data_IF_338055408560
#
_entry.id   IF_338055408560
#
_cell.length_a   1.000
_cell.length_b   1.000
_cell.length_c   1.000
_cell.angle_alpha   90.00
_cell.angle_beta   90.00
_cell.angle_gamma   90.00
#
_symmetry.space_group_name_H-M   'P 1'
#
loop_
_entity.id
_entity.type
_entity.pdbx_description
1 polymer ?
#
# COMPACT_ATOMS: atom_id res chain seq x y z
N UNK A 1 -24.13 23.71 19.84
CA UNK A 1 -24.15 22.28 18.85
C UNK A 1 -23.07 22.45 18.18
N UNK A 2 -21.42 23.51 18.30
CA UNK A 2 -20.41 22.94 17.41
C UNK A 2 -19.21 22.47 18.23
N UNK A 3 -19.35 21.89 19.13
CA UNK A 3 -18.11 21.42 20.35
C UNK A 3 -17.91 20.12 20.04
N UNK A 4 -18.90 18.94 19.47
CA UNK A 4 -19.09 17.46 19.92
C UNK A 4 -18.42 16.66 18.34
N UNK A 5 -18.10 17.67 17.36
CA UNK A 5 -17.28 16.82 16.31
C UNK A 5 -15.90 16.84 15.98
N UNK A 6 -15.23 17.98 17.06
CA UNK A 6 -13.74 18.01 17.47
C UNK A 6 -13.21 17.21 18.69
N UNK A 7 -14.32 16.84 19.01
CA UNK A 7 -13.90 15.66 20.34
C UNK A 7 -13.98 14.56 20.05
N UNK A 8 -15.09 14.10 19.26
CA UNK A 8 -14.92 12.34 18.90
C UNK A 8 -13.52 11.87 18.14
N UNK A 9 -13.21 12.99 17.53
CA UNK A 9 -11.94 12.56 16.65
C UNK A 9 -10.45 12.32 17.00
N UNK A 10 -10.65 13.70 18.31
CA UNK A 10 -9.47 13.40 19.08
C UNK A 10 -9.64 12.53 20.31
N UNK A 11 -10.64 11.83 20.69
CA UNK A 11 -10.87 10.31 21.13
C UNK A 11 -10.36 8.93 21.13
N UNK A 12 -11.36 9.00 19.60
CA UNK A 12 -10.88 7.88 18.68
C UNK A 12 -9.27 7.77 18.14
N UNK A 13 -8.55 9.38 17.92
CA UNK A 13 -6.97 9.26 17.57
C UNK A 13 -6.78 8.32 18.98
N UNK A 14 -6.51 9.07 20.20
CA UNK A 14 -6.28 8.20 21.18
C UNK A 14 -6.57 6.77 21.72
N UNK A 15 -7.42 5.93 21.08
CA UNK A 15 -7.23 4.43 21.34
C UNK A 15 -6.59 3.51 20.36
N UNK A 16 -6.29 4.30 18.81
CA UNK A 16 -5.85 3.97 18.18
C UNK A 16 -4.17 3.57 18.29
N UNK A 17 -4.14 2.41 18.52
CA UNK A 17 -2.32 1.97 19.01
C UNK A 17 -1.61 1.29 17.85
N UNK A 18 -2.14 1.21 16.71
CA UNK A 18 -1.44 0.55 15.54
C UNK A 18 -1.43 1.98 14.67
N UNK A 19 -0.18 1.57 13.83
CA UNK A 19 0.47 2.32 12.74
C UNK A 19 0.14 1.77 11.07
N UNK A 20 0.57 2.75 10.44
CA UNK A 20 0.47 2.30 9.17
C UNK A 20 1.50 2.70 8.42
N UNK A 21 2.03 1.73 7.66
CA UNK A 21 3.29 1.71 6.68
C UNK A 21 2.95 1.63 5.45
N UNK A 22 2.93 2.45 4.42
CA UNK A 22 2.36 2.42 3.02
C UNK A 22 3.76 2.14 2.33
N UNK A 23 3.55 1.43 1.26
CA UNK A 23 4.64 0.41 0.11
C UNK A 23 4.11 1.46 -1.32
N UNK A 24 4.88 1.71 -1.88
CA UNK A 24 4.70 2.54 -3.07
C UNK A 24 6.28 2.16 -3.82
N UNK A 25 6.04 1.64 -5.40
CA UNK A 25 7.36 1.34 -5.95
C UNK A 25 6.85 1.09 -7.82
N UNK A 26 7.62 1.32 -8.48
CA UNK A 26 7.69 0.57 -10.10
C UNK A 26 7.26 -0.75 -9.97
N UNK A 27 6.77 -1.24 -10.94
CA UNK A 27 6.60 -2.36 -11.10
C UNK A 27 7.91 -3.34 -11.32
N UNK A 28 8.59 -4.14 -10.41
CA UNK A 28 9.79 -5.08 -10.92
C UNK A 28 10.99 -4.42 -10.02
N UNK A 29 10.49 -2.91 -9.07
CA UNK A 29 11.39 -2.39 -8.35
C UNK A 29 11.72 -3.28 -7.25
N UNK A 30 11.61 -5.09 -6.60
CA UNK A 30 11.42 -5.43 -5.22
C UNK A 30 10.22 -5.36 -4.30
N UNK A 31 9.69 -4.57 -4.52
CA UNK A 31 8.96 -4.07 -3.52
C UNK A 31 7.89 -4.87 -2.82
N UNK A 32 7.30 -5.77 -2.99
CA UNK A 32 7.01 -7.05 -2.60
C UNK A 32 8.01 -8.07 -2.06
N UNK A 33 9.37 -8.53 -2.42
CA UNK A 33 10.02 -8.66 -1.92
C UNK A 33 10.77 -8.72 -0.33
N UNK A 34 10.63 -7.16 -0.39
CA UNK A 34 11.01 -6.45 0.78
C UNK A 34 9.68 -6.44 1.95
N UNK A 35 8.56 -6.26 1.32
CA UNK A 35 7.39 -6.17 2.18
C UNK A 35 7.42 -7.52 2.80
N UNK A 36 7.20 -8.97 2.29
CA UNK A 36 7.28 -10.29 2.56
C UNK A 36 8.49 -10.32 3.95
N UNK A 37 9.88 -9.82 3.33
CA UNK A 37 11.02 -10.14 4.29
C UNK A 37 10.44 -9.34 5.92
N UNK A 38 9.70 -8.11 5.47
CA UNK A 38 9.17 -7.36 6.91
C UNK A 38 8.25 -7.56 7.56
N UNK A 39 7.42 -8.57 6.77
CA UNK A 39 6.09 -9.12 7.42
C UNK A 39 6.55 -10.48 8.57
N UNK A 40 7.96 -10.86 8.11
CA UNK A 40 8.68 -12.13 9.33
C UNK A 40 9.48 -11.32 10.33
N UNK A 41 9.40 -10.16 10.40
CA UNK A 41 9.80 -9.60 11.45
C UNK A 41 8.56 -9.54 12.41
N UNK A 42 9.58 -9.41 14.16
CA UNK A 42 8.53 -8.98 14.87
C UNK A 42 8.21 -8.09 15.29
N UNK A 43 7.34 -7.06 13.94
CA UNK A 43 6.81 -5.59 14.59
C UNK A 43 5.38 -5.94 14.29
N UNK A 44 4.78 -6.74 14.74
CA UNK A 44 2.98 -6.43 14.78
C UNK A 44 2.41 -6.05 13.28
N UNK A 45 3.35 -6.17 11.79
CA UNK A 45 2.81 -6.02 10.94
C UNK A 45 1.61 -6.87 10.21
N UNK A 46 0.30 -6.05 10.08
CA UNK A 46 -0.53 -7.08 9.42
C UNK A 46 -0.69 -6.46 7.72
N UNK A 47 -0.38 -7.64 6.35
CA UNK A 47 -1.01 -6.90 5.09
C UNK A 47 -2.30 -6.37 5.33
N UNK A 48 -2.57 -5.32 4.64
CA UNK A 48 -4.19 -4.72 4.31
C UNK A 48 -5.00 -5.53 3.53
N UNK A 49 -5.70 -6.37 3.97
CA UNK A 49 -6.12 -7.02 2.65
C UNK A 49 -7.65 -5.91 2.30
N UNK A 50 -7.24 -6.04 0.66
CA UNK A 50 -7.72 -5.00 -0.29
C UNK A 50 -9.06 -5.53 -0.55
N UNK A 51 -10.78 -5.08 -0.90
CA UNK A 51 -11.77 -5.42 -1.91
C UNK A 51 -11.47 -5.49 -3.25
N UNK A 52 -12.21 -6.03 -3.81
CA UNK A 52 -12.11 -6.37 -5.49
C UNK A 52 -13.24 -6.50 -5.58
N UNK A 53 -13.82 -5.88 -6.70
CA UNK A 53 -14.91 -6.68 -7.74
C UNK A 53 -15.42 -8.08 -8.48
N UNK A 54 -14.04 -8.56 -9.06
CA UNK A 54 -13.69 -9.07 -9.31
C UNK A 54 -14.38 -10.79 -8.55
N UNK A 55 -14.60 -11.50 -9.31
CA UNK A 55 -14.69 -13.38 -9.07
C UNK A 55 -13.17 -13.69 -8.57
N UNK A 56 -13.19 -14.50 -6.98
CA UNK A 56 -12.51 -15.38 -6.86
C UNK A 56 -11.89 -16.16 -7.74
N UNK A 57 -10.36 -16.35 -7.77
CA UNK A 57 -9.61 -16.98 -8.31
C UNK A 57 -8.89 -18.22 -8.33
N UNK A 58 -9.30 -19.79 -8.30
CA UNK A 58 -8.73 -20.69 -7.84
C UNK A 58 -8.67 -21.06 -6.19
N UNK A 59 -7.90 -21.03 -5.77
CA UNK A 59 -8.14 -21.49 -4.09
C UNK A 59 -8.63 -19.85 -3.21
N UNK A 60 -8.12 -18.85 -3.99
CA UNK A 60 -8.77 -17.66 -3.17
C UNK A 60 -10.02 -17.21 -2.13
N UNK A 61 -9.93 -16.85 -0.80
CA UNK A 61 -10.82 -17.07 -0.38
C UNK A 61 -10.88 -15.79 0.45
N UNK A 62 -12.91 -15.51 0.78
CA UNK A 62 -12.99 -13.57 1.11
C UNK A 62 -12.48 -13.95 2.58
N UNK A 63 -11.88 -12.76 2.97
CA UNK A 63 -11.54 -12.16 3.62
C UNK A 63 -10.01 -12.40 4.18
N UNK A 64 -9.27 -12.97 2.90
CA UNK A 64 -7.74 -14.35 3.40
C UNK A 64 -6.98 -13.25 2.34
N UNK A 65 -7.23 -13.31 0.77
CA UNK A 65 -6.98 -12.82 0.07
C UNK A 65 -7.32 -11.56 -0.49
N UNK A 66 -9.02 -11.17 -0.56
CA UNK A 66 -9.14 -9.85 -0.79
C UNK A 66 -10.49 -10.19 -0.14
N UNK A 67 -11.46 -9.17 0.00
CA UNK A 67 -12.86 -8.85 0.05
C UNK A 67 -13.78 -8.83 -1.01
N UNK A 68 -14.32 -10.03 -1.11
CA UNK A 68 -14.71 -10.18 -2.38
C UNK A 68 -16.37 -9.76 -2.52
N UNK A 69 -16.47 -8.30 -3.12
CA UNK A 69 -17.76 -7.56 -3.58
C UNK A 69 -18.15 -7.65 -5.23
N UNK A 70 -19.53 -7.53 -5.04
CA UNK A 70 -20.32 -7.70 -6.50
C UNK A 70 -19.87 -5.86 -6.99
N UNK A 71 -20.30 -5.75 -8.33
CA UNK A 71 -19.54 -4.39 -8.84
C UNK A 71 -20.61 -3.42 -8.66
N UNK A 72 -21.91 -3.85 -8.30
CA UNK A 72 -23.07 -3.02 -7.10
C UNK A 72 -22.55 -2.60 -6.17
N UNK A 73 -22.21 -3.42 -5.26
CA UNK A 73 -22.04 -3.36 -3.75
C UNK A 73 -20.54 -2.77 -3.61
N UNK A 74 -19.61 -2.87 -4.85
CA UNK A 74 -18.39 -1.72 -4.86
C UNK A 74 -18.85 -0.28 -5.17
N UNK A 75 -19.57 -0.23 -6.28
CA UNK A 75 -20.09 1.13 -6.43
C UNK A 75 -20.76 1.92 -5.56
N UNK A 76 -21.85 1.22 -4.48
CA UNK A 76 -22.55 1.64 -3.18
C UNK A 76 -21.52 2.17 -2.61
N UNK A 77 -20.39 1.45 -2.24
CA UNK A 77 -19.45 1.66 -1.13
C UNK A 77 -18.43 3.01 -1.40
N UNK A 78 -18.28 2.90 -2.88
CA UNK A 78 -17.69 4.13 -2.95
C UNK A 78 -18.33 5.35 -2.58
N UNK A 79 -19.88 5.37 -3.42
CA UNK A 79 -20.94 6.45 -2.98
C UNK A 79 -21.10 6.64 -1.43
N UNK A 80 -20.94 5.80 -0.27
CA UNK A 80 -21.20 5.56 0.69
C UNK A 80 -19.37 6.27 1.38
N UNK A 81 -18.33 6.67 0.50
CA UNK A 81 -17.36 6.89 1.11
C UNK A 81 -16.55 6.23 2.12
N UNK A 82 -16.97 4.66 1.58
CA UNK A 82 -15.55 3.49 2.51
C UNK A 82 -14.88 3.34 2.32
N UNK A 83 -14.02 3.95 1.26
CA UNK A 83 -13.25 3.50 0.78
C UNK A 83 -11.97 4.34 1.08
N UNK A 84 -10.32 4.31 1.39
CA UNK A 84 -9.31 4.96 1.43
C UNK A 84 -8.91 5.35 0.21
N UNK A 85 -9.03 4.57 -0.64
CA UNK A 85 -8.52 4.70 -1.96
C UNK A 85 -9.11 3.63 -2.97
N UNK A 86 -9.29 3.29 -4.17
CA UNK A 86 -10.24 2.46 -5.13
C UNK A 86 -9.56 2.95 -6.58
N UNK A 87 -9.17 2.12 -7.36
CA UNK A 87 -8.96 2.31 -9.02
C UNK A 87 -9.77 1.08 -9.48
N UNK A 88 -10.71 1.59 -10.65
CA UNK A 88 -11.37 1.09 -11.86
C UNK A 88 -10.12 0.32 -13.06
N UNK A 89 -8.97 -1.00 -12.76
CA UNK A 89 -8.74 -1.38 -13.76
C UNK A 89 -9.03 -1.86 -14.72
N UNK A 90 -10.07 -2.21 -14.74
CA UNK A 90 -10.84 -2.57 -15.66
C UNK A 90 -12.15 -2.38 -15.63
N UNK A 91 -13.35 -2.09 -16.81
CA UNK A 91 -14.50 -2.26 -16.50
C UNK A 91 -15.44 -2.97 -15.35
N UNK A 92 -15.87 -2.38 -14.35
CA UNK A 92 -16.25 -3.18 -13.65
C UNK A 92 -15.40 -4.23 -12.71
N UNK A 93 -14.01 -3.80 -12.71
CA UNK A 93 -13.21 -4.75 -12.34
C UNK A 93 -12.71 -3.66 -11.04
N UNK A 94 -13.02 -3.29 -10.19
CA UNK A 94 -12.43 -2.45 -9.39
C UNK A 94 -11.27 -3.18 -7.75
N UNK A 95 -10.40 -2.45 -7.37
CA UNK A 95 -10.01 -2.36 -6.08
C UNK A 95 -9.51 -1.86 -5.28
N UNK A 96 -9.38 -1.84 -4.06
CA UNK A 96 -9.53 -0.38 -3.51
C UNK A 96 -9.62 -1.19 -1.47
N UNK A 97 -9.08 -0.12 -0.55
CA UNK A 97 -8.81 -0.76 0.58
C UNK A 97 -10.31 -0.08 1.43
N UNK A 98 -10.89 -0.81 2.14
CA UNK A 98 -12.04 -0.44 3.31
C UNK A 98 -11.37 0.36 4.20
N UNK A 99 -12.01 1.44 4.91
CA UNK A 99 -11.43 2.34 5.91
C UNK A 99 -11.90 1.25 6.96
N UNK A 100 -13.32 0.51 7.31
CA UNK A 100 -13.57 0.22 8.19
C UNK A 100 -12.48 -1.60 8.84
N UNK A 101 -12.00 -1.89 7.67
CA UNK A 101 -11.05 -3.10 8.01
C UNK A 101 -9.52 -2.28 8.47
N UNK A 102 -9.09 -1.42 8.20
CA UNK A 102 -7.61 -0.59 8.41
C UNK A 102 -8.36 0.14 9.75
N UNK A 103 -9.06 0.63 10.44
CA UNK A 103 -9.11 1.41 11.65
C UNK A 103 -9.83 -0.03 12.44
N UNK A 104 -10.33 -1.22 12.18
CA UNK A 104 -10.72 -2.17 12.71
C UNK A 104 -9.18 -2.95 13.68
N UNK A 105 -8.09 -3.03 12.18
CA UNK A 105 -6.76 -3.29 12.64
C UNK A 105 -6.34 -2.23 13.82
N UNK A 106 -5.84 -1.18 13.54
CA UNK A 106 -5.81 -0.73 13.88
C UNK A 106 -6.10 -0.09 16.00
N UNK A 107 -7.35 -0.31 16.00
CA UNK A 107 -7.71 -0.47 16.99
C UNK A 107 -7.58 -1.88 17.92
N UNK A 108 -7.18 -2.81 17.09
CA UNK A 108 -6.33 -4.03 17.87
C UNK A 108 -4.80 -3.87 18.16
N UNK A 109 -4.36 -2.45 17.88
CA UNK A 109 -2.98 -2.10 18.31
C UNK A 109 -2.24 -2.99 16.79
N UNK A 110 -2.65 -3.27 15.98
CA UNK A 110 -1.61 -4.22 14.79
C UNK A 110 -1.34 -3.05 13.96
N UNK A 111 -0.12 -2.96 13.29
CA UNK A 111 0.46 -2.27 12.59
C UNK A 111 -0.04 -2.77 10.99
N UNK A 112 -0.81 -1.61 10.19
CA UNK A 112 -1.23 -1.97 9.22
C UNK A 112 -0.08 -1.87 7.80
N UNK A 113 0.26 -2.68 6.75
CA UNK A 113 0.87 -2.45 5.91
C UNK A 113 0.31 -2.41 4.25
N UNK A 114 0.47 -1.30 3.65
CA UNK A 114 -0.09 -1.86 2.40
C UNK A 114 1.01 -1.87 1.21
N UNK A 115 0.55 -2.33 -0.04
CA UNK A 115 0.85 -2.29 -1.15
C UNK A 115 0.11 -1.58 -2.06
N UNK A 116 0.30 -0.27 -2.58
CA UNK A 116 -0.42 0.42 -3.27
C UNK A 116 0.17 0.85 -4.36
N UNK A 117 -0.40 1.71 -5.60
CA UNK A 117 0.08 2.69 -6.29
C UNK A 117 0.57 3.91 -5.27
N UNK A 118 1.23 4.79 -6.56
CA UNK A 118 1.47 5.91 -5.77
C UNK A 118 0.84 7.02 -5.94
N UNK A 119 -0.79 7.01 -6.33
CA UNK A 119 -1.58 8.24 -5.91
C UNK A 119 -2.73 7.57 -5.07
N UNK A 120 -2.66 6.22 -4.81
CA UNK A 120 -3.53 5.55 -3.48
C UNK A 120 -2.31 5.76 -2.31
N UNK A 121 -1.15 5.63 -2.69
CA UNK A 121 -0.42 5.80 -1.46
C UNK A 121 -0.55 7.24 -0.65
N UNK A 122 -0.41 8.16 -1.27
CA UNK A 122 -0.26 9.75 -1.10
C UNK A 122 -1.68 9.75 -0.66
N UNK A 123 -2.96 9.63 -1.34
CA UNK A 123 -4.34 9.63 -0.69
C UNK A 123 -4.48 9.03 0.55
N UNK A 124 -3.87 7.45 1.48
CA UNK A 124 -3.89 7.03 2.49
C UNK A 124 -2.87 8.23 3.36
N UNK A 125 -1.86 8.75 3.11
CA UNK A 125 -0.68 9.01 4.06
C UNK A 125 -1.21 10.74 3.87
N UNK A 126 -2.03 11.15 3.27
CA UNK A 126 -3.04 12.52 3.12
C UNK A 126 -3.99 12.34 4.23
N UNK A 127 -4.78 11.27 4.21
CA UNK A 127 -5.45 10.94 5.61
C UNK A 127 -5.29 10.58 6.66
N UNK A 128 -4.31 9.98 7.25
CA UNK A 128 -3.80 9.28 8.18
C UNK A 128 -2.26 10.23 8.84
N UNK A 129 -2.20 11.34 8.07
CA UNK A 129 -1.03 12.29 8.61
C UNK A 129 0.37 11.33 9.05
N UNK A 130 0.63 11.92 10.47
CA UNK A 130 1.68 11.42 11.45
C UNK A 130 1.43 9.56 11.71
N UNK A 131 0.38 9.59 11.66
CA UNK A 131 0.24 8.09 12.25
C UNK A 131 0.58 7.17 10.85
N UNK A 132 0.78 7.42 9.66
CA UNK A 132 1.36 6.83 8.76
C UNK A 132 2.74 6.99 8.76
N UNK A 133 3.75 5.98 7.85
CA UNK A 133 4.71 6.27 7.21
C UNK A 133 4.40 5.81 5.68
N UNK A 134 4.90 7.17 4.79
CA UNK A 134 5.22 6.55 3.50
C UNK A 134 6.60 6.03 3.00
N UNK A 135 6.69 5.18 2.57
CA UNK A 135 8.00 4.66 1.83
C UNK A 135 7.95 4.34 0.71
N UNK A 136 8.76 4.90 -0.48
CA UNK A 136 8.96 4.95 -1.85
C UNK A 136 9.93 3.70 -1.71
N UNK A 137 10.00 2.76 -2.67
CA UNK A 137 11.19 1.86 -2.94
C UNK A 137 11.38 2.15 -4.57
N UNK A 138 12.48 2.93 -4.93
CA UNK A 138 13.46 3.18 -6.04
C UNK A 138 14.49 1.86 -6.57
N UNK A 139 14.08 1.94 -8.64
CA UNK A 139 15.24 0.74 -8.65
C UNK A 139 16.73 1.74 -8.97
N UNK A 140 17.48 1.29 -9.08
CA UNK A 140 19.15 2.22 -8.79
C UNK A 140 18.56 3.22 -10.38
N UNK A 141 17.91 2.36 -11.34
CA UNK A 141 17.80 3.29 -12.66
C UNK A 141 16.83 2.66 -13.42
N UNK A 142 16.24 3.60 -14.49
CA UNK A 142 15.42 2.84 -15.28
C UNK A 142 15.75 1.47 -16.31
N UNK A 143 16.96 1.22 -16.52
CA UNK A 143 17.88 0.79 -17.52
C UNK A 143 18.47 -0.82 -16.35
N UNK A 144 18.11 -0.53 -15.01
CA UNK A 144 18.50 -1.74 -14.08
C UNK A 144 16.58 -2.46 -14.22
N UNK A 145 16.01 -1.20 -13.88
CA UNK A 145 14.39 -1.78 -13.98
C UNK A 145 13.89 -2.85 -15.46
N UNK A 146 14.48 -2.19 -16.61
CA UNK A 146 14.37 -2.95 -17.62
C UNK A 146 14.73 -4.07 -17.26
N UNK A 147 15.96 -4.05 -17.31
CA UNK A 147 16.85 -5.18 -17.16
C UNK A 147 16.17 -6.91 -16.24
N UNK A 148 15.71 -5.89 -15.28
CA UNK A 148 14.69 -6.89 -14.15
C UNK A 148 13.60 -7.91 -15.10
N UNK A 149 12.59 -6.59 -15.61
CA UNK A 149 11.45 -6.78 -15.96
C UNK A 149 12.06 -8.33 -17.53
N UNK A 150 12.75 -7.51 -18.10
CA UNK A 150 12.90 -8.93 -19.31
C UNK A 150 13.65 -9.87 -18.40
N UNK A 151 14.49 -9.94 -17.47
CA UNK A 151 15.37 -10.98 -16.64
C UNK A 151 14.20 -11.95 -16.33
N UNK A 152 12.72 -11.46 -16.38
CA UNK A 152 11.63 -12.34 -15.56
C UNK A 152 11.48 -13.35 -16.83
N UNK A 153 11.60 -13.06 -18.33
CA UNK A 153 10.96 -14.26 -19.24
C UNK A 153 9.49 -14.23 -19.31
N UNK A 154 8.96 -13.36 -18.20
CA UNK A 154 7.49 -13.37 -18.24
C UNK A 154 6.18 -12.59 -19.24
N UNK A 155 6.94 -11.33 -19.38
CA UNK A 155 6.45 -10.57 -20.33
C UNK A 155 7.18 -10.25 -21.60
N UNK A 156 5.81 -9.87 -22.52
CA UNK A 156 6.12 -9.27 -24.11
C UNK A 156 7.16 -8.23 -24.08
N UNK A 157 7.98 -8.01 -25.42
CA UNK A 157 8.74 -6.20 -25.55
C UNK A 157 7.74 -5.21 -25.20
N UNK A 158 6.44 -5.42 -25.74
CA UNK A 158 5.26 -4.42 -25.74
C UNK A 158 5.08 -3.90 -24.21
N UNK A 159 4.67 -5.43 -23.42
CA UNK A 159 4.38 -4.80 -22.19
C UNK A 159 5.33 -4.44 -21.07
N UNK A 160 6.99 -4.66 -21.75
CA UNK A 160 7.85 -4.33 -20.71
C UNK A 160 8.19 -2.93 -21.08
N UNK A 161 7.78 -2.28 -22.40
CA UNK A 161 7.25 -0.90 -22.53
C UNK A 161 6.24 0.19 -21.62
N UNK A 162 5.40 -0.68 -21.88
CA UNK A 162 4.50 -0.14 -21.07
C UNK A 162 5.00 0.32 -20.11
N UNK A 163 5.37 -0.82 -19.14
CA UNK A 163 5.80 -1.03 -17.84
C UNK A 163 6.29 0.31 -17.54
N UNK A 164 7.36 0.54 -18.44
CA UNK A 164 8.97 1.44 -18.27
C UNK A 164 8.11 2.81 -18.34
N UNK A 165 7.26 2.75 -18.91
CA UNK A 165 6.88 4.26 -19.17
C UNK A 165 5.75 4.56 -18.14
N UNK A 166 5.06 3.38 -17.21
CA UNK A 166 4.31 3.63 -16.43
C UNK A 166 5.35 4.18 -15.14
N UNK A 167 6.73 3.15 -14.79
CA UNK A 167 7.45 3.66 -13.86
C UNK A 167 8.07 4.87 -13.66
N UNK A 168 8.60 5.28 -14.78
CA UNK A 168 8.77 6.76 -14.97
C UNK A 168 7.48 8.11 -14.58
N UNK A 169 6.51 7.33 -14.71
CA UNK A 169 5.31 8.11 -14.45
C UNK A 169 5.54 8.30 -12.69
N UNK A 170 5.44 6.93 -12.07
CA UNK A 170 5.63 6.54 -10.67
C UNK A 170 6.73 6.90 -9.91
N UNK A 171 8.21 7.19 -10.56
CA UNK A 171 9.26 8.07 -10.50
C UNK A 171 9.00 9.12 -9.80
N UNK A 172 7.91 10.10 -10.73
CA UNK A 172 7.61 11.43 -10.12
C UNK A 172 7.26 11.62 -8.86
N UNK A 173 6.60 10.68 -8.46
CA UNK A 173 5.91 10.87 -7.06
C UNK A 173 6.59 10.52 -6.20
N UNK A 174 7.81 10.24 -5.90
CA UNK A 174 9.21 9.44 -5.05
C UNK A 174 9.03 10.72 -3.92
N UNK A 175 9.52 11.99 -4.41
CA UNK A 175 9.69 13.36 -3.32
C UNK A 175 8.33 13.62 -2.42
N UNK A 176 7.11 13.18 -3.19
CA UNK A 176 5.44 12.98 -2.00
C UNK A 176 5.90 12.16 -0.84
N UNK A 177 6.44 10.87 -0.95
CA UNK A 177 6.65 10.31 0.33
C UNK A 177 7.59 10.33 1.13
N UNK A 178 7.73 10.14 2.41
CA UNK A 178 8.44 10.26 3.70
C UNK A 178 9.76 9.90 3.52
N UNK A 179 9.88 9.28 2.85
CA UNK A 179 11.05 7.76 2.50
C UNK A 179 11.29 7.59 1.25
N UNK A 180 12.70 7.30 1.03
CA UNK A 180 12.96 7.05 -0.16
C UNK A 180 14.11 5.50 0.02
N UNK A 181 13.54 4.31 -0.48
CA UNK A 181 14.60 3.39 -0.29
C UNK A 181 15.25 2.91 -1.55
N UNK A 182 16.62 2.89 -1.73
CA UNK A 182 16.96 2.82 -3.36
C UNK A 182 17.38 0.88 -3.36
N UNK A 183 16.76 0.58 -4.18
CA UNK A 183 16.86 -0.80 -4.26
C UNK A 183 18.23 -1.48 -5.27
N UNK A 184 19.25 -0.86 -5.02
CA UNK A 184 20.03 -1.58 -5.72
C UNK A 184 20.83 -3.30 -5.68
N UNK A 185 20.83 -3.40 -3.89
CA UNK A 185 20.99 -4.66 -3.41
C UNK A 185 20.49 -4.83 -2.31
N UNK A 186 19.71 -6.12 -2.33
CA UNK A 186 17.75 -6.42 -2.01
C UNK A 186 18.61 -6.25 -0.39
N UNK A 187 19.65 -6.87 0.16
CA UNK A 187 19.67 -7.20 1.97
C UNK A 187 20.10 -5.71 2.31
N UNK A 188 20.23 -4.76 1.71
CA UNK A 188 21.02 -3.30 1.90
C UNK A 188 19.37 -2.93 2.24
N UNK A 189 18.46 -2.44 1.06
CA UNK A 189 17.58 -2.00 0.83
C UNK A 189 16.42 -2.62 2.13
N UNK A 190 16.41 -3.87 1.96
CA UNK A 190 15.77 -4.36 3.53
C UNK A 190 15.92 -4.28 5.18
N UNK A 191 17.31 -4.11 4.77
CA UNK A 191 18.22 -3.56 6.11
C UNK A 191 17.66 -1.91 6.41
N UNK A 192 17.70 -1.04 6.02
CA UNK A 192 17.34 0.18 5.51
C UNK A 192 15.85 0.66 5.66
N UNK A 193 15.28 -0.52 5.36
CA UNK A 193 13.09 0.00 4.64
C UNK A 193 12.87 -1.02 6.82
N UNK A 194 13.57 -1.65 7.10
CA UNK A 194 13.32 -2.07 8.42
C UNK A 194 14.14 -1.17 9.47
N UNK A 195 15.08 -0.54 9.44
CA UNK A 195 15.45 0.67 10.42
C UNK A 195 14.55 1.55 10.11
N UNK A 196 14.26 1.94 9.21
CA UNK A 196 12.81 3.20 9.08
C UNK A 196 12.03 2.72 9.63
N UNK A 197 11.26 1.86 9.74
CA UNK A 197 9.74 0.98 9.83
C UNK A 197 10.14 1.01 11.77
N UNK A 198 11.44 0.66 12.26
CA UNK A 198 11.92 0.50 13.56
C UNK A 198 11.54 1.94 14.32
N UNK A 199 12.49 2.77 13.62
CA UNK A 199 11.90 4.18 14.05
C UNK A 199 10.94 4.22 14.04
N UNK A 200 10.21 4.65 13.47
CA UNK A 200 8.86 5.41 12.97
C UNK A 200 7.81 4.91 14.29
N UNK A 201 8.07 3.57 13.94
CA UNK A 201 7.03 2.54 15.29
C UNK A 201 7.06 2.56 16.81
N UNK A 202 8.51 3.32 16.87
CA UNK A 202 9.28 3.93 18.27
C UNK A 202 8.16 5.01 18.66
N UNK A 203 8.30 6.11 17.39
CA UNK A 203 7.51 7.36 17.83
C UNK A 203 6.85 7.54 18.64
N UNK A 204 5.81 8.18 19.73
CA UNK A 204 5.14 8.20 20.44
C UNK A 204 3.46 8.56 19.62
#
# INVERSE_FOLDING_TARGET
AQCLVGSEMCIRDRYMAGKLIIFSAPSGSGKSTIINFLLKQNLNLHFSISATSRAPRGTEKDGVEYYFLTPDEFRARIAAGDFLEYEEVYTDKYYGTLKSEVERRLMSGDNVIFDVDVVGGCNIKKFYGDRALSVFIQPPSIEDLRSRLEGRGTDAPEVIESRIAKAEFELGFADKFDVIVVNDKLEVAQKEALKVIKEFLKKA
#
